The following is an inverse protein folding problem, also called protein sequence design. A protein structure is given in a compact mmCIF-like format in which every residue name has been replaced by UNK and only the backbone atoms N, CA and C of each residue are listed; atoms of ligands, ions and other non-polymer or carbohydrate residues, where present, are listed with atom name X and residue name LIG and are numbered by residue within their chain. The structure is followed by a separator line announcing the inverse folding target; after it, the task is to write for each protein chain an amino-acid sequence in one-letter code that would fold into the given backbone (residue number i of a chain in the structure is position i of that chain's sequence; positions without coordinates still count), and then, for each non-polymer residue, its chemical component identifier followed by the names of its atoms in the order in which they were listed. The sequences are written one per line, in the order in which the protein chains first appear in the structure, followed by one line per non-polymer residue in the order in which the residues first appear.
data_IF_854260698619
#
_entry.id   IF_854260698619
#
_cell.length_a   1.000
_cell.length_b   1.000
_cell.length_c   1.000
_cell.angle_alpha   90.00
_cell.angle_beta   90.00
_cell.angle_gamma   90.00
#
_symmetry.space_group_name_H-M   'P 1'
#
loop_
_entity.id
_entity.type
_entity.pdbx_description
1 polymer ?
#
# COMPACT_ATOMS: atom_id res chain seq x y z
N UNK A 1 16.17 -0.63 35.03
CA UNK A 1 16.35 0.04 33.41
C UNK A 1 15.13 -1.10 32.91
N UNK A 2 15.16 -2.08 32.67
CA UNK A 2 14.26 -2.79 31.92
C UNK A 2 12.52 -2.56 32.47
N UNK A 3 12.49 -2.63 33.99
CA UNK A 3 11.10 -2.08 34.56
C UNK A 3 10.86 -1.22 34.70
N UNK A 4 11.95 0.16 34.40
CA UNK A 4 11.61 1.11 34.52
C UNK A 4 10.89 1.69 32.95
N UNK A 5 11.70 1.33 32.35
CA UNK A 5 11.32 1.63 30.72
C UNK A 5 9.99 1.10 30.30
N UNK A 6 9.73 -0.12 30.85
CA UNK A 6 8.13 -0.90 30.47
C UNK A 6 7.28 -0.13 31.53
N UNK A 7 7.05 0.10 32.72
CA UNK A 7 6.00 0.87 33.42
C UNK A 7 6.37 2.44 32.48
N UNK A 8 7.65 2.84 32.35
CA UNK A 8 7.24 3.92 31.64
C UNK A 8 6.43 4.35 30.27
N UNK A 9 6.84 3.49 29.12
CA UNK A 9 5.72 2.86 27.88
C UNK A 9 4.77 2.23 28.39
N UNK A 10 3.96 1.47 29.37
CA UNK A 10 2.81 1.70 29.50
C UNK A 10 1.85 2.60 30.03
N UNK A 11 2.34 3.98 30.54
CA UNK A 11 1.94 4.53 30.71
C UNK A 11 1.91 4.99 30.30
N UNK A 12 2.21 5.70 28.94
CA UNK A 12 2.63 6.57 27.97
C UNK A 12 1.05 5.99 27.10
N UNK A 13 1.56 4.51 26.47
CA UNK A 13 0.32 4.33 25.85
C UNK A 13 -0.96 4.46 26.22
N UNK A 14 -1.19 4.01 27.69
CA UNK A 14 -2.43 3.66 28.41
C UNK A 14 -3.23 5.36 28.33
N UNK A 15 -2.21 6.33 28.69
CA UNK A 15 -2.27 7.45 28.68
C UNK A 15 -2.98 8.56 27.73
N UNK A 16 -2.44 7.22 26.23
CA UNK A 16 -3.02 8.28 24.79
C UNK A 16 -4.10 7.23 24.00
N UNK A 17 -4.22 6.28 25.07
CA UNK A 17 -5.40 5.43 24.15
C UNK A 17 -4.78 4.26 23.44
N UNK A 18 -4.10 4.20 23.35
CA UNK A 18 -3.24 2.69 22.37
C UNK A 18 -3.47 1.48 23.09
N UNK A 19 -4.00 1.46 24.27
CA UNK A 19 -3.65 0.27 24.71
C UNK A 19 -4.26 -1.35 23.47
N UNK A 20 -5.72 -0.74 23.00
CA UNK A 20 -6.18 -1.86 22.07
C UNK A 20 -5.30 -2.16 20.79
N UNK A 21 -4.46 -0.95 20.27
CA UNK A 21 -4.14 -0.77 18.77
C UNK A 21 -2.49 -2.05 19.37
N UNK A 22 -2.44 -1.75 20.29
CA UNK A 22 -0.85 -2.52 20.91
C UNK A 22 -1.73 -4.22 20.67
N UNK A 23 -2.52 -4.68 21.42
CA UNK A 23 -3.48 -5.95 21.56
C UNK A 23 -3.50 -6.40 20.28
N UNK A 24 -4.50 -5.77 19.56
CA UNK A 24 -4.67 -5.65 18.27
C UNK A 24 -3.81 -6.38 17.27
N UNK A 25 -2.64 -5.87 17.20
CA UNK A 25 -1.22 -6.02 16.44
C UNK A 25 -0.87 -7.20 16.92
N UNK A 26 -0.19 -7.09 18.28
CA UNK A 26 0.21 -8.42 19.18
C UNK A 26 -1.10 -9.94 18.43
N UNK A 27 -2.28 -9.84 18.66
CA UNK A 27 -3.06 -10.97 18.48
C UNK A 27 -2.29 -11.35 16.89
N UNK A 28 -2.29 -10.27 15.62
CA UNK A 28 -2.29 -10.98 14.58
C UNK A 28 -0.78 -11.46 14.55
N UNK A 29 0.04 -10.93 15.19
CA UNK A 29 1.57 -10.89 15.12
C UNK A 29 2.06 -12.97 15.95
N UNK A 30 1.25 -12.65 16.97
CA UNK A 30 0.96 -14.09 17.63
C UNK A 30 -0.09 -15.20 16.61
N UNK A 31 -0.30 -14.93 16.13
CA UNK A 31 -1.43 -15.69 15.36
C UNK A 31 0.12 -16.09 13.78
N UNK A 32 0.65 -15.34 13.40
CA UNK A 32 1.83 -15.67 12.73
C UNK A 32 2.77 -16.02 13.16
N UNK A 33 3.09 -16.06 14.40
CA UNK A 33 4.46 -16.88 14.80
C UNK A 33 4.17 -18.44 15.11
N UNK A 34 2.42 -18.56 16.03
CA UNK A 34 2.01 -20.03 15.99
C UNK A 34 2.07 -20.42 14.85
N UNK A 35 1.61 -20.03 13.53
CA UNK A 35 1.43 -20.62 12.77
C UNK A 35 2.97 -20.96 11.14
N UNK A 36 4.08 -20.46 12.04
CA UNK A 36 4.90 -20.23 11.49
C UNK A 36 5.10 -19.55 10.44
N UNK A 37 4.67 -18.10 10.12
CA UNK A 37 4.23 -17.10 9.02
C UNK A 37 5.61 -16.53 9.39
N UNK A 38 7.23 -16.72 8.69
CA UNK A 38 7.84 -15.26 8.75
C UNK A 38 7.19 -13.94 8.20
N UNK A 39 7.21 -13.35 9.03
CA UNK A 39 6.85 -11.63 8.96
C UNK A 39 8.24 -11.03 8.67
N UNK A 40 7.60 -9.84 8.07
CA UNK A 40 8.79 -8.98 7.58
C UNK A 40 9.66 -8.44 8.65
N UNK A 41 11.13 -7.61 8.39
CA UNK A 41 11.96 -6.60 9.23
C UNK A 41 11.51 -5.91 9.63
N UNK A 42 10.54 -5.57 8.66
CA UNK A 42 10.02 -3.77 8.94
C UNK A 42 9.42 -3.45 10.03
N UNK A 43 10.12 -2.80 11.15
CA UNK A 43 9.50 -2.64 12.26
C UNK A 43 9.41 -0.64 12.51
N UNK A 44 10.07 0.48 11.29
CA UNK A 44 10.06 1.26 11.56
C UNK A 44 10.75 2.35 12.94
N UNK A 45 9.88 3.07 13.31
CA UNK A 45 10.45 3.41 14.88
C UNK A 45 9.69 2.63 15.94
N UNK A 46 8.73 1.57 15.61
CA UNK A 46 8.17 0.69 16.42
C UNK A 46 9.46 -0.12 17.51
N UNK A 47 10.33 -0.17 16.64
CA UNK A 47 11.22 -0.78 17.03
C UNK A 47 12.10 -0.22 18.38
N UNK A 48 11.62 0.86 18.63
CA UNK A 48 12.15 1.62 19.74
C UNK A 48 11.46 1.35 21.22
N UNK A 49 10.30 0.82 21.02
CA UNK A 49 9.15 0.28 22.23
C UNK A 49 9.82 -1.02 22.51
N UNK A 50 9.92 -1.06 23.91
CA UNK A 50 10.14 -2.07 24.80
C UNK A 50 8.91 -3.40 25.28
N UNK A 51 7.66 -2.52 25.02
CA UNK A 51 6.42 -3.10 24.76
C UNK A 51 6.56 -4.13 23.79
N UNK A 52 6.49 -3.30 22.53
CA UNK A 52 6.54 -3.68 21.34
C UNK A 52 7.48 -5.04 21.32
N UNK A 53 8.61 -4.75 22.12
CA UNK A 53 10.24 -6.44 21.68
C UNK A 53 9.02 -7.34 22.82
N UNK A 54 8.35 -7.31 24.09
CA UNK A 54 8.08 -8.09 24.84
C UNK A 54 6.63 -8.48 24.73
N UNK A 55 5.65 -8.22 23.43
CA UNK A 55 5.17 -8.81 22.90
C UNK A 55 5.27 -9.28 21.65
N UNK A 56 6.65 -9.55 21.26
CA UNK A 56 7.11 -10.12 19.86
C UNK A 56 6.58 -9.38 18.55
N UNK A 57 6.31 -8.32 19.20
CA UNK A 57 5.63 -7.52 17.46
C UNK A 57 7.12 -7.41 16.91
N UNK A 58 7.76 -6.77 17.43
CA UNK A 58 9.64 -6.29 16.99
C UNK A 58 10.55 -7.51 17.98
N UNK A 59 11.45 -8.14 17.06
CA UNK A 59 12.85 -8.80 17.25
C UNK A 59 13.70 -8.42 18.18
N UNK A 60 13.95 -6.68 18.11
CA UNK A 60 14.63 -5.75 18.43
C UNK A 60 15.02 -5.50 19.91
N UNK A 61 15.38 -6.14 20.73
CA UNK A 61 15.43 -5.16 22.40
C UNK A 61 16.21 -3.89 22.01
N UNK A 62 15.36 -2.72 22.62
CA UNK A 62 15.71 -1.68 22.28
C UNK A 62 16.88 -0.90 23.25
N UNK A 63 16.75 -1.43 24.36
CA UNK A 63 17.69 -1.44 25.44
C UNK A 63 19.00 -1.29 24.82
N UNK A 64 19.56 -3.25 24.45
CA UNK A 64 20.79 -3.07 23.77
C UNK A 64 21.23 -2.24 23.19
N UNK A 65 19.84 -1.40 22.20
CA UNK A 65 20.73 -0.81 20.74
C UNK A 65 20.73 1.18 21.46
N UNK A 66 20.40 1.22 22.43
CA UNK A 66 19.85 2.77 22.74
C UNK A 66 18.93 3.08 22.00
N UNK A 67 17.70 2.48 21.80
CA UNK A 67 16.21 3.05 20.94
C UNK A 67 15.45 3.74 21.85
N UNK A 68 15.43 4.65 21.56
CA UNK A 68 14.19 6.02 21.77
C UNK A 68 12.77 5.79 21.23
N UNK A 69 12.21 5.59 23.09
CA UNK A 69 10.37 5.63 22.47
C UNK A 69 9.88 6.01 21.81
N UNK A 70 10.51 7.81 22.78
CA UNK A 70 9.54 8.69 21.73
C UNK A 70 9.74 8.96 20.84
N UNK A 71 10.72 8.34 20.01
CA UNK A 71 10.59 8.41 18.28
C UNK A 71 9.47 7.69 17.70
N UNK A 72 8.70 6.58 18.35
CA UNK A 72 7.72 5.87 18.20
C UNK A 72 6.29 6.70 18.32
N UNK A 73 6.05 7.22 19.96
CA UNK A 73 5.23 7.38 20.23
C UNK A 73 5.94 8.51 21.38
N UNK A 74 5.31 10.03 21.10
CA UNK A 74 5.41 10.91 22.10
C UNK A 74 4.16 11.40 22.66
N UNK A 75 4.54 11.28 24.01
CA UNK A 75 3.12 12.12 25.08
C UNK A 75 3.28 13.42 24.24
N UNK A 76 4.15 14.57 24.24
CA UNK A 76 3.61 15.28 23.53
C UNK A 76 3.49 15.94 22.47
N UNK A 77 3.32 15.29 21.00
CA UNK A 77 2.88 15.27 19.88
C UNK A 77 2.17 14.11 20.11
N UNK A 78 0.46 14.50 20.13
CA UNK A 78 -0.70 13.36 19.80
C UNK A 78 -0.22 12.97 18.52
N UNK A 79 0.32 11.89 17.84
CA UNK A 79 0.21 11.24 16.86
C UNK A 79 -0.25 10.06 16.72
N UNK A 80 -0.57 9.54 15.65
CA UNK A 80 -1.14 7.72 15.48
C UNK A 80 0.06 6.70 15.29
N UNK A 81 0.29 5.79 16.17
CA UNK A 81 1.16 4.75 16.35
C UNK A 81 1.12 4.29 14.76
N UNK A 82 1.91 3.82 14.32
CA UNK A 82 2.11 2.96 12.94
C UNK A 82 2.91 1.87 13.04
N UNK A 83 3.05 1.27 13.16
CA UNK A 83 3.81 -0.30 13.56
C UNK A 83 3.46 -0.77 11.79
N UNK A 84 4.17 -0.65 10.99
CA UNK A 84 4.08 -1.48 9.48
C UNK A 84 3.94 -3.11 9.92
N UNK A 85 2.84 -3.55 9.63
CA UNK A 85 3.02 -5.33 9.57
C UNK A 85 3.23 -5.71 8.18
N UNK A 86 4.33 -6.51 8.04
CA UNK A 86 4.53 -7.04 6.51
C UNK A 86 4.43 -8.30 6.84
N UNK A 87 3.53 -9.08 5.89
CA UNK A 87 2.80 -10.73 5.71
C UNK A 87 3.48 -10.61 4.05
N UNK A 88 3.88 -11.94 4.63
CA UNK A 88 4.40 -12.71 3.62
C UNK A 88 3.28 -12.84 1.80
N UNK A 89 3.25 -12.50 1.29
CA UNK A 89 1.97 -12.87 -0.17
C UNK A 89 1.63 -14.17 -0.20
N UNK A 90 2.29 -15.01 -0.03
CA UNK A 90 2.40 -16.56 0.02
C UNK A 90 1.22 -16.77 1.12
N UNK A 91 1.29 -16.46 2.19
CA UNK A 91 0.68 -16.42 3.39
C UNK A 91 -0.10 -15.70 3.46
N UNK A 92 -0.54 -14.55 2.71
CA UNK A 92 -1.48 -13.56 3.31
C UNK A 92 -2.62 -13.65 3.34
N UNK A 93 -3.24 -15.20 2.61
CA UNK A 93 -4.79 -15.25 3.00
C UNK A 93 -5.12 -15.87 4.68
N UNK A 94 -4.14 -16.60 4.65
CA UNK A 94 -4.54 -17.16 6.06
C UNK A 94 -4.10 -15.79 7.27
N UNK A 95 -3.43 -14.95 6.98
CA UNK A 95 -3.63 -14.09 8.05
C UNK A 95 -4.89 -13.08 7.53
N UNK A 96 -5.17 -12.95 6.56
CA UNK A 96 -6.72 -11.91 6.01
C UNK A 96 -7.87 -12.79 6.81
N UNK A 97 -7.48 -14.50 6.60
CA UNK A 97 -8.63 -15.18 7.09
C UNK A 97 -8.90 -15.27 8.67
N UNK A 98 -8.04 -15.38 9.22
CA UNK A 98 -7.91 -15.20 10.62
C UNK A 98 -8.43 -13.89 10.87
N UNK A 99 -7.81 -12.65 10.85
CA UNK A 99 -8.14 -11.19 11.09
C UNK A 99 -10.06 -11.09 11.15
N UNK A 100 -10.49 -11.82 9.76
CA UNK A 100 -12.11 -11.70 9.15
C UNK A 100 -12.61 -12.72 10.55
N UNK A 101 -12.56 -13.72 10.83
CA UNK A 101 -13.00 -14.66 11.60
C UNK A 101 -12.78 -14.05 12.93
N UNK A 102 -11.56 -13.43 13.57
CA UNK A 102 -11.94 -13.13 14.58
C UNK A 102 -12.16 -11.49 15.01
N UNK A 103 -12.55 -10.22 14.08
CA UNK A 103 -13.23 -9.26 14.23
C UNK A 103 -14.12 -9.38 13.92
N UNK A 104 -14.72 -10.58 12.67
CA UNK A 104 -15.89 -10.31 12.30
C UNK A 104 -15.95 -9.75 10.48
N UNK A 105 -16.73 -10.53 9.72
CA UNK A 105 -16.89 -10.31 8.47
C UNK A 105 -16.87 -8.79 7.75
N UNK A 106 -18.08 -8.11 8.90
CA UNK A 106 -18.20 -6.52 8.45
C UNK A 106 -17.82 -4.98 9.47
N UNK A 107 -16.20 -6.03 9.88
CA UNK A 107 -15.35 -5.20 10.62
C UNK A 107 -14.17 -5.14 10.34
N UNK A 108 -14.03 -6.05 8.94
CA UNK A 108 -12.56 -5.37 8.16
C UNK A 108 -12.86 -5.68 7.11
N UNK A 109 -12.21 -4.68 6.35
CA UNK A 109 -11.91 -4.70 4.72
C UNK A 109 -10.95 -4.24 4.13
N UNK A 110 -10.54 -4.82 3.10
CA UNK A 110 -8.84 -4.63 2.00
C UNK A 110 -9.63 -3.03 1.68
N UNK A 111 -7.96 -2.47 1.50
CA UNK A 111 -8.11 -1.08 1.02
C UNK A 111 -8.34 -1.41 -0.47
N UNK A 112 -9.01 -0.25 -1.22
CA UNK A 112 -9.01 -0.72 -2.81
C UNK A 112 -7.77 0.41 -2.98
N UNK A 113 -6.86 -0.01 -4.14
CA UNK A 113 -6.11 1.02 -5.08
C UNK A 113 -6.59 1.57 -6.55
N UNK A 114 -6.19 2.06 -6.74
CA UNK A 114 -6.84 2.42 -8.23
C UNK A 114 -5.53 2.49 -9.20
N UNK A 115 -5.92 1.74 -10.58
CA UNK A 115 -4.84 1.45 -11.11
C UNK A 115 -5.04 2.72 -12.35
N UNK A 116 -3.83 3.46 -12.58
CA UNK A 116 -4.34 5.31 -13.52
C UNK A 116 -3.39 4.57 -15.12
N UNK A 117 -4.21 5.20 -15.85
CA UNK A 117 -3.87 5.09 -17.10
C UNK A 117 -2.40 5.83 -17.37
N UNK A 118 -1.45 5.05 -17.17
CA UNK A 118 0.19 5.76 -17.14
C UNK A 118 0.26 5.72 -18.63
N UNK A 119 1.80 6.78 -19.13
CA UNK A 119 2.09 7.05 -20.17
C UNK A 119 1.86 6.17 -21.86
N UNK A 120 2.46 4.71 -20.99
CA UNK A 120 2.63 3.42 -21.83
C UNK A 120 1.17 2.98 -22.24
N UNK A 121 0.37 2.84 -21.18
CA UNK A 121 -0.91 2.26 -21.03
C UNK A 121 -2.31 3.04 -21.45
N UNK A 122 -1.58 4.33 -21.20
CA UNK A 122 -2.76 5.16 -22.18
C UNK A 122 -2.63 5.22 -24.02
N UNK A 123 -1.53 5.22 -24.17
CA UNK A 123 -0.97 5.01 -25.79
C UNK A 123 -1.47 3.89 -26.29
N UNK A 124 -1.00 2.42 -25.83
CA UNK A 124 -1.46 1.32 -26.06
C UNK A 124 -3.10 1.24 -26.27
N UNK A 125 -3.99 1.50 -25.23
CA UNK A 125 -5.36 1.45 -25.73
C UNK A 125 -5.72 2.84 -26.35
N UNK A 126 -5.58 3.81 -26.32
CA UNK A 126 -6.08 5.06 -27.46
C UNK A 126 -5.28 4.16 -28.85
N UNK A 127 -4.17 3.88 -29.36
CA UNK A 127 -3.76 3.41 -30.59
C UNK A 127 -5.04 2.14 -30.54
N UNK A 128 -5.37 1.09 -29.59
CA UNK A 128 -6.61 0.18 -29.88
C UNK A 128 -7.83 0.42 -30.79
N UNK A 129 -7.68 1.57 -30.02
CA UNK A 129 -9.51 2.18 -30.36
C UNK A 129 -8.97 2.82 -31.34
N UNK A 130 -8.30 3.30 -31.88
CA UNK A 130 -7.91 4.38 -33.32
C UNK A 130 -7.72 3.33 -34.26
N UNK A 131 -7.74 1.75 -34.23
CA UNK A 131 -7.67 0.28 -35.01
C UNK A 131 -6.17 0.15 -35.60
N UNK A 132 -5.25 0.33 -34.80
CA UNK A 132 -4.03 0.34 -34.98
C UNK A 132 -3.68 -1.40 -34.20
N UNK A 133 -2.94 -2.11 -35.04
CA UNK A 133 -2.61 -3.86 -35.00
C UNK A 133 -2.10 -3.67 -33.12
N UNK A 134 -1.89 -4.83 -32.56
CA UNK A 134 -1.18 -4.92 -31.71
C UNK A 134 0.86 -4.63 -31.49
N UNK A 135 1.15 -4.75 -33.13
CA UNK A 135 2.17 -4.57 -33.59
C UNK A 135 2.53 -2.73 -33.71
N UNK A 136 1.52 -1.72 -33.81
CA UNK A 136 1.65 -0.74 -34.07
C UNK A 136 1.81 -0.51 -32.50
N UNK A 137 0.57 -0.93 -31.92
CA UNK A 137 0.81 0.28 -30.34
C UNK A 137 1.83 -0.03 -29.79
N UNK A 138 2.12 -1.48 -29.89
CA UNK A 138 3.49 -2.01 -29.19
C UNK A 138 4.99 -1.04 -29.69
N UNK A 139 4.92 -0.55 -31.14
CA UNK A 139 5.93 0.45 -31.51
C UNK A 139 5.62 2.24 -30.06
N UNK A 140 4.34 1.97 -30.40
CA UNK A 140 4.35 3.70 -29.79
C UNK A 140 4.41 3.39 -28.24
N UNK A 141 3.85 2.56 -27.63
CA UNK A 141 4.30 2.15 -26.13
C UNK A 141 6.14 2.19 -26.52
N UNK A 142 7.07 1.56 -26.94
CA UNK A 142 8.19 1.71 -27.39
C UNK A 142 8.84 3.44 -27.17
N UNK A 143 7.97 3.90 -28.02
CA UNK A 143 8.58 5.40 -28.17
C UNK A 143 8.72 5.84 -26.59
N UNK A 144 7.93 5.57 -25.99
CA UNK A 144 7.91 6.17 -24.01
C UNK A 144 9.35 6.13 -23.91
N UNK A 145 10.33 6.84 -23.31
CA UNK A 145 11.27 6.29 -22.39
C UNK A 145 11.10 5.80 -21.22
N UNK A 146 12.17 4.81 -20.71
CA UNK A 146 12.43 3.83 -19.21
C UNK A 146 12.46 5.10 -18.23
N UNK A 147 11.47 6.42 -17.90
CA UNK A 147 11.75 6.72 -16.87
C UNK A 147 10.71 6.59 -15.55
N UNK A 148 11.02 6.31 -14.58
CA UNK A 148 9.50 6.49 -13.75
C UNK A 148 8.75 7.67 -13.20
N UNK A 149 7.43 7.11 -13.62
CA UNK A 149 6.51 8.41 -13.40
C UNK A 149 6.48 9.51 -14.95
N UNK A 150 7.37 9.36 -15.62
CA UNK A 150 6.92 9.75 -17.43
C UNK A 150 5.96 10.15 -17.59
N UNK A 151 5.63 11.68 -18.04
CA UNK A 151 4.49 11.87 -18.62
C UNK A 151 4.39 12.22 -20.24
N UNK A 152 3.19 11.64 -20.95
CA UNK A 152 3.69 11.95 -22.43
C UNK A 152 4.02 13.30 -23.01
N UNK A 153 3.18 14.52 -22.29
CA UNK A 153 4.20 15.46 -22.70
C UNK A 153 5.76 15.65 -22.39
N UNK A 154 6.33 15.06 -21.16
CA UNK A 154 7.76 14.87 -21.35
C UNK A 154 7.98 13.67 -22.03
N UNK A 155 7.81 12.57 -22.64
CA UNK A 155 8.27 11.98 -23.49
C UNK A 155 8.25 12.97 -25.18
N UNK A 156 7.37 13.36 -25.17
CA UNK A 156 7.58 14.12 -26.49
C UNK A 156 8.47 15.04 -26.79
N UNK A 157 8.85 15.69 -25.39
CA UNK A 157 9.92 15.96 -25.80
C UNK A 157 11.57 15.98 -25.79
N UNK A 158 12.02 14.50 -24.89
CA UNK A 158 12.28 13.87 -25.14
C UNK A 158 13.11 12.71 -26.53
N UNK A 159 11.71 12.09 -26.52
CA UNK A 159 11.86 10.88 -27.49
C UNK A 159 11.70 11.53 -28.85
N UNK A 160 12.55 11.45 -29.96
CA UNK A 160 12.77 11.71 -31.58
C UNK A 160 11.68 10.92 -31.91
N UNK A 161 11.41 9.37 -31.69
CA UNK A 161 11.20 8.27 -31.86
C UNK A 161 9.41 8.53 -31.62
N UNK A 162 9.45 9.79 -30.46
CA UNK A 162 7.65 9.39 -30.77
C UNK A 162 7.00 10.76 -31.15
N UNK A 163 7.77 11.63 -31.43
CA UNK A 163 7.47 13.03 -32.34
C UNK A 163 7.55 12.49 -33.42
N UNK A 164 8.43 11.74 -34.07
CA UNK A 164 8.06 11.37 -35.58
C UNK A 164 6.79 10.36 -35.60
N UNK A 165 6.73 9.50 -34.81
CA UNK A 165 5.38 8.45 -34.63
C UNK A 165 4.07 10.10 -34.78
N UNK A 166 4.17 11.05 -34.08
CA UNK A 166 2.94 11.75 -33.58
C UNK A 166 2.85 12.65 -35.05
N UNK A 167 4.18 12.90 -35.47
CA UNK A 167 3.74 13.94 -36.74
C UNK A 167 3.41 13.27 -37.94
N UNK A 168 3.74 11.71 -37.91
CA UNK A 168 3.13 10.97 -39.26
C UNK A 168 2.13 10.96 -40.56
N UNK A 169 0.88 11.50 -38.99
CA UNK A 169 0.39 11.44 -39.87
C UNK A 169 -1.36 12.89 -39.09
N UNK A 170 -2.52 12.98 -39.83
CA UNK A 170 -3.69 13.49 -38.82
C UNK A 170 -3.83 12.72 -37.45
N UNK A 171 -4.38 11.26 -38.33
CA UNK A 171 -4.39 10.16 -37.43
C UNK A 171 -3.70 10.05 -36.33
N UNK A 172 -2.63 10.47 -36.47
CA UNK A 172 -1.61 10.21 -35.18
C UNK A 172 -1.85 11.00 -34.35
N UNK A 173 -1.44 12.48 -34.74
CA UNK A 173 -1.39 13.46 -34.19
C UNK A 173 -3.03 13.72 -32.67
N UNK A 174 -3.94 13.22 -33.35
CA UNK A 174 -5.77 13.09 -32.95
C UNK A 174 -5.29 12.27 -31.71
N UNK A 175 -4.40 10.66 -32.32
CA UNK A 175 -4.56 9.89 -31.33
C UNK A 175 -4.01 10.40 -29.99
N UNK A 176 -2.63 10.76 -30.37
CA UNK A 176 -1.91 11.40 -28.98
C UNK A 176 -2.29 12.51 -28.66
N UNK A 177 -2.74 13.28 -29.01
CA UNK A 177 -3.74 14.05 -28.51
C UNK A 177 -4.98 13.62 -27.37
N UNK A 178 -6.08 12.52 -27.79
CA UNK A 178 -6.23 12.01 -27.34
C UNK A 178 -6.18 11.39 -26.25
N UNK A 179 -4.51 10.80 -26.19
CA UNK A 179 -4.22 9.34 -24.90
C UNK A 179 -3.26 11.03 -23.96
N UNK A 180 -2.99 12.01 -24.35
CA UNK A 180 -2.68 13.12 -23.26
C UNK A 180 -3.74 13.65 -22.62
N UNK A 181 -5.12 13.77 -23.05
CA UNK A 181 -6.01 14.02 -22.31
C UNK A 181 -6.68 12.68 -21.03
N UNK A 182 -6.53 11.57 -22.00
CA UNK A 182 -6.33 10.29 -20.63
C UNK A 182 -5.66 10.10 -19.87
N UNK A 183 -4.52 10.61 -20.12
CA UNK A 183 -3.33 9.97 -19.16
C UNK A 183 -3.83 10.29 -17.53
N UNK A 184 -3.33 9.73 -16.96
CA UNK A 184 -3.67 9.88 -15.61
C UNK A 184 -4.89 9.29 -14.95
N UNK A 185 -6.07 9.22 -15.83
CA UNK A 185 -7.41 9.19 -15.39
C UNK A 185 -7.38 7.17 -14.85
N UNK A 186 -7.99 7.48 -13.78
CA UNK A 186 -8.20 6.09 -13.17
C UNK A 186 -8.83 4.92 -14.27
N UNK A 187 -8.98 3.73 -14.13
CA UNK A 187 -9.26 2.71 -15.24
C UNK A 187 -9.58 1.89 -14.76
N UNK A 188 -9.31 0.87 -13.41
CA UNK A 188 -9.78 -0.08 -12.78
C UNK A 188 -9.68 -0.30 -11.02
N UNK A 189 -10.09 -0.82 -10.59
CA UNK A 189 -10.08 -1.36 -9.13
C UNK A 189 -8.81 -2.30 -9.02
N UNK A 190 -8.10 -1.88 -7.74
CA UNK A 190 -7.34 -3.07 -7.62
C UNK A 190 -7.40 -3.52 -5.65
N UNK A 191 -6.62 -4.74 -5.15
CA UNK A 191 -6.41 -4.88 -4.51
C UNK A 191 -5.18 -4.97 -3.57
N UNK A 192 -4.31 -5.18 -4.58
CA UNK A 192 -2.84 -5.18 -4.91
C UNK A 192 -2.42 -4.03 -4.70
N UNK A 193 -1.05 -3.84 -3.50
CA UNK A 193 -0.90 -4.37 -2.14
C UNK A 193 -1.40 -3.65 -1.47
N UNK A 194 -2.82 -3.09 -1.16
CA UNK A 194 -3.54 -2.60 -0.45
C UNK A 194 -3.69 -3.13 1.22
N UNK A 195 -3.91 -2.38 2.11
CA UNK A 195 -4.07 -2.55 3.58
C UNK A 195 -4.54 -3.16 4.05
N UNK A 196 -4.95 -3.68 5.32
CA UNK A 196 -6.44 -3.86 5.64
C UNK A 196 -6.48 -2.95 6.89
N UNK A 197 -8.04 -2.62 6.85
CA UNK A 197 -8.85 -1.89 7.82
C UNK A 197 -9.54 -2.52 8.82
N UNK A 198 -9.73 -2.54 9.84
CA UNK A 198 -10.20 -2.98 11.02
C UNK A 198 -11.03 -1.88 11.73
N UNK A 199 -12.30 -1.94 11.78
CA UNK A 199 -13.19 -0.98 12.91
C UNK A 199 -14.11 -1.77 13.74
N UNK A 200 -13.75 -1.14 15.01
CA UNK A 200 -14.99 -1.18 15.97
C UNK A 200 -16.41 -1.30 15.77
N UNK A 201 -16.76 -0.57 14.81
CA UNK A 201 -18.36 -0.46 13.84
C UNK A 201 -17.85 -1.03 12.91
N UNK A 202 -19.69 -1.50 12.22
CA UNK A 202 -19.92 -2.09 10.99
C UNK A 202 -19.59 -1.43 10.02
N UNK A 203 -18.67 -1.54 8.81
CA UNK A 203 -17.81 -1.08 8.24
C UNK A 203 -19.15 -0.59 6.66
N UNK A 204 -20.02 -1.09 6.40
CA UNK A 204 -21.19 -0.53 5.92
C UNK A 204 -21.94 0.75 6.64
N UNK A 205 -21.42 1.20 7.56
CA UNK A 205 -22.19 2.16 7.95
C UNK A 205 -21.14 3.41 7.84
N UNK A 206 -19.80 3.26 7.68
CA UNK A 206 -19.09 3.93 7.95
C UNK A 206 -18.64 4.24 6.30
N UNK A 207 -18.12 3.34 5.39
CA UNK A 207 -18.49 3.61 4.22
C UNK A 207 -18.22 2.79 3.60
N UNK A 208 -18.56 3.54 1.76
CA UNK A 208 -19.01 1.86 0.62
C UNK A 208 -17.94 0.93 0.93
N UNK A 209 -18.43 -0.11 0.27
CA UNK A 209 -17.85 -1.24 0.12
C UNK A 209 -17.85 -2.23 -1.09
N UNK A 210 -17.03 -2.18 -2.00
CA UNK A 210 -17.19 -3.18 -3.51
C UNK A 210 -16.87 -4.56 -3.19
N UNK A 211 -17.39 -5.36 -3.42
CA UNK A 211 -16.90 -6.80 -3.66
C UNK A 211 -15.33 -6.92 -4.54
N UNK A 212 -14.70 -8.12 -3.73
CA UNK A 212 -13.88 -8.08 -4.36
C UNK A 212 -13.55 -8.60 -5.28
N UNK A 213 -12.61 -9.49 -6.31
CA UNK A 213 -12.19 -9.57 -7.47
C UNK A 213 -12.46 -11.22 -6.65
N UNK A 214 -12.02 -11.94 -5.91
CA UNK A 214 -12.12 -13.31 -5.57
C UNK A 214 -12.80 -14.14 -5.01
N UNK A 215 -14.51 -12.59 -5.12
CA UNK A 215 -15.42 -13.82 -4.77
C UNK A 215 -16.65 -14.21 -6.09
N UNK A 216 -16.16 -15.15 -6.32
CA UNK A 216 -17.43 -15.72 -7.28
C UNK A 216 -18.37 -15.98 -6.96
#
# INVERSE_FOLDING_TARGET
EYRERLDYELSVIHQMGFDDYFLIVWDVMAFAHRNKIVTGAGRGSAAGSLVAYVLEITDVDPLEYDLLFERFLNPERFTMPDIDLDIPDNRREEVLNYVREKYGQYHMAQIATFGTMAAKMVLRDAARVFGLSQSEANRWSKAIPNQLKITLTQAYKTSRQLVELVQASEKNQLLFKTAVILEGLPRHVSTHAAGVVISDRNLLELVPLQRGSDEA
#
